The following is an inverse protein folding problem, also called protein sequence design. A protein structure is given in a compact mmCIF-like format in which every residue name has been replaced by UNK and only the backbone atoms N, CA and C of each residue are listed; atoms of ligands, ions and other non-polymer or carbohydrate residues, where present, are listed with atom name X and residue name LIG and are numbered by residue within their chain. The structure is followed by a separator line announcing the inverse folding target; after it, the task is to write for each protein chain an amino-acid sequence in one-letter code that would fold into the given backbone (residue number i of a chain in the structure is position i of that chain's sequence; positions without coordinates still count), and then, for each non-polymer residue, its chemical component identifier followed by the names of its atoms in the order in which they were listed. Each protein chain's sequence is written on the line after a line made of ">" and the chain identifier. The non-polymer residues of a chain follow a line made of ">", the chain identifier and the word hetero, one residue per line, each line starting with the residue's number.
data_IF_683352981729
#
_entry.id   IF_683352981729
#
_cell.length_a   1.000
_cell.length_b   1.000
_cell.length_c   1.000
_cell.angle_alpha   90.00
_cell.angle_beta   90.00
_cell.angle_gamma   90.00
#
_symmetry.space_group_name_H-M   'P 1'
#
loop_
_entity.id
_entity.type
_entity.pdbx_description
1 polymer ?
#
# COMPACT_ATOMS: atom_id res chain seq x y z
N UNK A 1 10.42 -4.02 -5.97
CA UNK A 1 11.09 -3.61 -5.10
C UNK A 1 11.03 -1.94 -5.50
N UNK A 2 10.93 -1.80 -4.14
CA UNK A 2 10.60 -0.06 -4.20
C UNK A 2 11.97 0.88 -3.18
N UNK A 3 12.40 1.80 -3.86
CA UNK A 3 14.21 2.16 -3.64
C UNK A 3 14.00 3.52 -3.26
N UNK A 4 14.21 4.23 -2.31
CA UNK A 4 14.53 5.77 -2.46
C UNK A 4 15.84 6.42 -2.46
N UNK A 5 16.10 7.51 -2.52
CA UNK A 5 17.71 7.81 -2.83
C UNK A 5 17.63 9.80 -2.27
N UNK A 6 17.93 9.86 -1.25
CA UNK A 6 18.06 11.08 -0.83
C UNK A 6 16.84 11.56 -1.02
N UNK A 7 15.86 11.40 -1.27
CA UNK A 7 14.36 12.03 -1.38
C UNK A 7 14.01 13.02 -0.25
N UNK A 8 13.36 14.38 -0.58
CA UNK A 8 12.94 15.23 0.30
C UNK A 8 11.46 16.01 -0.48
N UNK A 9 10.74 16.12 0.46
CA UNK A 9 9.56 16.34 0.06
C UNK A 9 8.99 17.30 1.21
N UNK A 10 8.01 18.31 0.27
CA UNK A 10 7.55 19.58 1.22
C UNK A 10 5.70 19.11 1.14
N UNK A 11 5.15 19.41 1.81
CA UNK A 11 3.64 19.93 1.97
C UNK A 11 3.25 21.33 2.44
N UNK A 12 2.79 21.66 1.15
CA UNK A 12 2.50 22.92 1.16
C UNK A 12 4.24 23.92 0.83
N UNK A 13 4.20 24.98 2.07
CA UNK A 13 5.86 25.67 2.72
C UNK A 13 6.61 24.93 2.97
N UNK A 14 6.45 23.90 3.50
CA UNK A 14 7.06 23.03 5.02
C UNK A 14 7.57 21.84 4.44
N UNK A 15 9.23 21.62 4.54
CA UNK A 15 10.09 20.28 4.73
C UNK A 15 9.73 19.78 5.64
N UNK A 16 8.73 18.33 4.98
CA UNK A 16 8.06 17.35 5.67
C UNK A 16 9.09 16.02 5.33
N UNK A 17 9.96 16.24 4.77
CA UNK A 17 11.07 14.84 4.77
C UNK A 17 12.04 15.32 3.57
N UNK A 18 12.96 15.06 4.57
CA UNK A 18 14.48 15.65 4.46
C UNK A 18 15.66 14.30 4.12
N UNK A 19 16.00 14.05 2.64
CA UNK A 19 17.44 13.39 2.67
C UNK A 19 17.16 11.62 3.12
N UNK A 20 15.95 11.32 2.99
CA UNK A 20 15.50 9.44 3.19
C UNK A 20 15.86 9.01 2.12
N UNK A 21 16.60 7.84 2.60
CA UNK A 21 17.16 6.70 1.64
C UNK A 21 17.01 5.90 2.38
N UNK A 22 16.20 4.66 1.83
CA UNK A 22 16.22 3.24 2.14
C UNK A 22 15.66 2.35 1.26
N UNK A 23 15.24 0.85 0.85
CA UNK A 23 14.80 0.28 -0.03
C UNK A 23 14.16 -0.75 0.89
N UNK A 24 12.89 -1.19 0.28
CA UNK A 24 11.96 -2.30 0.46
C UNK A 24 11.79 -3.02 -0.27
N UNK A 25 12.56 -3.85 -0.37
CA UNK A 25 12.64 -5.49 -1.07
C UNK A 25 11.24 -5.93 -1.59
N UNK A 26 11.31 -6.56 -3.03
CA UNK A 26 10.38 -7.72 -3.30
C UNK A 26 10.58 -9.44 -2.15
N UNK A 27 9.39 -9.38 -1.66
CA UNK A 27 9.58 -10.30 -1.04
C UNK A 27 9.09 -10.25 0.54
N UNK A 28 9.35 -9.14 0.57
CA UNK A 28 9.28 -8.17 2.18
C UNK A 28 8.18 -7.51 2.68
N UNK A 29 8.00 -7.30 4.05
CA UNK A 29 6.92 -6.06 4.38
C UNK A 29 8.34 -5.27 5.04
N UNK A 30 8.36 -4.25 4.53
CA UNK A 30 8.57 -2.90 5.45
C UNK A 30 8.14 -2.43 5.77
N UNK A 31 8.10 -2.22 7.46
CA UNK A 31 7.36 -1.41 8.38
C UNK A 31 7.98 0.25 7.88
N UNK A 32 7.01 1.21 7.95
CA UNK A 32 7.26 2.74 8.26
C UNK A 32 6.85 3.20 9.79
N UNK A 33 7.53 3.10 10.33
CA UNK A 33 7.55 3.67 11.89
C UNK A 33 7.56 5.12 12.44
N UNK A 34 6.99 5.77 13.46
CA UNK A 34 7.68 6.77 13.93
C UNK A 34 6.46 7.71 14.64
N UNK A 35 6.85 8.72 15.19
CA UNK A 35 6.12 9.67 15.61
C UNK A 35 5.36 9.84 14.63
N UNK A 36 4.06 10.77 15.62
CA UNK A 36 2.81 12.10 14.48
C UNK A 36 3.65 12.79 14.03
N UNK A 37 3.57 13.18 12.79
CA UNK A 37 3.85 14.35 12.20
C UNK A 37 5.44 13.93 11.17
N UNK A 38 5.87 12.73 12.09
CA UNK A 38 7.37 12.37 11.10
C UNK A 38 7.64 12.90 9.89
N UNK A 39 6.37 12.37 8.96
CA UNK A 39 6.60 12.51 7.42
C UNK A 39 6.25 10.91 6.90
N UNK A 40 6.06 10.34 7.54
CA UNK A 40 5.32 9.16 7.68
C UNK A 40 4.39 8.76 5.99
N UNK A 41 3.21 9.02 6.04
CA UNK A 41 2.16 9.47 5.22
C UNK A 41 2.49 10.78 4.04
N UNK A 42 3.41 11.53 4.34
CA UNK A 42 3.96 12.38 3.47
C UNK A 42 5.15 11.71 2.25
N UNK A 43 6.38 10.82 2.64
CA UNK A 43 6.73 9.78 1.97
C UNK A 43 6.08 9.10 1.42
N UNK A 44 5.02 8.16 1.51
CA UNK A 44 4.38 7.25 1.34
C UNK A 44 3.23 7.97 -0.04
N UNK A 45 3.36 9.29 0.16
CA UNK A 45 2.31 10.15 -0.52
C UNK A 45 3.49 10.60 -2.12
N UNK A 46 4.82 10.57 -1.73
CA UNK A 46 5.61 10.66 -2.90
C UNK A 46 5.99 9.71 -3.34
N UNK A 47 5.99 8.32 -2.24
CA UNK A 47 6.34 6.90 -3.36
C UNK A 47 4.91 6.63 -4.06
N UNK A 48 3.78 7.31 -3.93
CA UNK A 48 3.05 7.21 -4.54
C UNK A 48 2.46 8.03 -6.09
N UNK A 49 3.52 9.11 -6.07
CA UNK A 49 3.82 10.28 -6.59
C UNK A 49 1.93 10.85 -6.63
N UNK A 50 1.49 11.09 -5.21
CA UNK A 50 0.67 11.97 -5.24
C UNK A 50 1.16 13.30 -4.75
N UNK A 51 2.42 13.21 -4.36
CA UNK A 51 3.02 14.20 -3.96
C UNK A 51 4.36 14.01 -4.69
N UNK A 52 4.78 15.27 -5.42
CA UNK A 52 5.67 15.71 -6.07
C UNK A 52 7.23 15.24 -5.19
N UNK A 53 8.19 14.78 -5.02
CA UNK A 53 9.99 15.30 -4.57
C UNK A 53 10.19 16.68 -4.85
N UNK A 54 10.89 17.28 -3.78
CA UNK A 54 11.50 18.40 -3.84
C UNK A 54 13.20 17.90 -4.65
N UNK A 55 13.65 17.20 -4.18
CA UNK A 55 15.01 16.72 -4.40
C UNK A 55 15.16 14.96 -3.72
N UNK A 56 15.89 14.75 -4.69
CA UNK A 56 16.29 12.99 -4.69
C UNK A 56 15.31 12.20 -5.81
N UNK A 57 15.43 10.46 -5.70
CA UNK A 57 14.68 9.77 -6.74
C UNK A 57 14.31 9.01 -6.09
N UNK A 58 13.05 8.03 -6.58
CA UNK A 58 12.80 6.73 -5.97
C UNK A 58 12.11 6.19 -7.12
N UNK A 59 13.01 4.94 -6.97
CA UNK A 59 13.21 3.65 -7.99
C UNK A 59 11.98 2.99 -7.23
N UNK A 60 11.36 2.49 -9.05
CA UNK A 60 10.06 1.32 -9.07
C UNK A 60 10.61 -0.02 -9.68
N UNK A 61 11.12 -0.77 -9.01
CA UNK A 61 12.15 -1.95 -9.90
C UNK A 61 13.08 -1.47 -10.33
N UNK A 62 13.96 -0.37 -9.73
CA UNK A 62 15.13 -0.36 -10.65
C UNK A 62 14.78 1.10 -11.71
N UNK A 63 14.18 1.45 -11.95
CA UNK A 63 13.68 2.48 -13.13
C UNK A 63 12.78 4.20 -12.15
N UNK A 64 13.16 4.75 -12.17
CA UNK A 64 12.87 6.30 -11.62
C UNK A 64 10.81 6.16 -12.09
N UNK A 65 10.24 6.26 -10.69
CA UNK A 65 8.81 6.78 -10.81
C UNK A 65 8.25 7.57 -11.41
N UNK A 66 9.28 8.85 -11.63
CA UNK A 66 8.72 9.91 -12.65
C UNK A 66 8.70 9.44 -13.92
N UNK A 67 9.48 8.56 -14.73
CA UNK A 67 9.45 7.44 -16.04
C UNK A 67 8.58 6.88 -16.26
N UNK A 68 7.58 6.66 -15.58
CA UNK A 68 6.35 5.22 -15.47
C UNK A 68 5.13 6.23 -16.38
N UNK A 69 4.72 5.97 -17.51
CA UNK A 69 3.55 6.79 -17.46
C UNK A 69 2.40 6.26 -16.55
N UNK A 70 1.35 7.06 -16.42
CA UNK A 70 0.50 7.01 -15.18
C UNK A 70 -0.50 5.61 -15.32
N UNK A 71 -0.86 5.13 -16.33
CA UNK A 71 -1.37 3.51 -16.44
C UNK A 71 -0.13 2.37 -16.17
N UNK A 72 0.90 2.59 -16.83
CA UNK A 72 1.94 1.51 -16.04
C UNK A 72 2.25 1.56 -14.92
N UNK A 73 2.71 2.97 -14.02
CA UNK A 73 2.79 2.89 -12.81
C UNK A 73 1.74 2.68 -11.87
N UNK A 74 0.34 2.69 -12.52
CA UNK A 74 -0.74 1.96 -11.68
C UNK A 74 -0.70 0.96 -11.69
N UNK A 75 -0.23 0.34 -12.79
CA UNK A 75 -0.06 -1.32 -12.73
C UNK A 75 0.91 -2.20 -12.06
N UNK A 76 1.92 -1.06 -11.54
CA UNK A 76 2.95 -1.77 -10.90
C UNK A 76 3.04 -1.25 -9.29
N UNK A 77 2.61 -0.31 -9.23
CA UNK A 77 2.40 0.35 -7.28
C UNK A 77 1.01 0.33 -6.70
N UNK A 78 0.01 -0.59 -6.45
CA UNK A 78 -1.11 -0.21 -5.61
C UNK A 78 -0.92 0.61 -4.37
N UNK A 79 -1.77 1.60 -3.97
CA UNK A 79 -1.63 2.21 -2.85
C UNK A 79 -3.16 2.27 -2.24
N UNK A 80 -3.55 2.05 -0.45
CA UNK A 80 -3.97 2.09 0.40
C UNK A 80 -4.17 2.96 0.71
N UNK A 81 -4.67 4.38 0.75
CA UNK A 81 -4.33 5.16 2.17
C UNK A 81 -5.43 5.12 3.21
N UNK A 82 -5.27 5.72 4.04
CA UNK A 82 -5.91 5.42 5.47
C UNK A 82 -7.49 5.81 5.62
N UNK A 83 -7.48 7.24 4.67
CA UNK A 83 -9.18 7.15 4.80
C UNK A 83 -9.67 7.20 3.19
N UNK A 84 -10.77 6.79 3.23
CA UNK A 84 -11.31 6.17 1.89
C UNK A 84 -13.18 6.77 2.45
N UNK A 85 -13.72 6.93 1.03
CA UNK A 85 -15.13 7.11 0.89
C UNK A 85 -15.87 5.46 0.85
N UNK A 86 -16.55 5.64 1.30
CA UNK A 86 -17.53 3.91 1.03
C UNK A 86 -18.51 3.97 0.14
N UNK A 87 -18.39 3.66 -0.95
CA UNK A 87 -19.37 3.54 -2.13
C UNK A 87 -20.69 2.57 -1.88
N UNK A 88 -21.94 3.52 -2.67
CA UNK A 88 -22.87 2.06 -2.18
C UNK A 88 -22.87 0.95 -3.55
N UNK A 89 -21.87 0.37 -3.99
CA UNK A 89 -21.35 -0.87 -4.84
C UNK A 89 -21.34 -1.93 -4.21
N UNK A 90 -21.47 -3.23 -4.88
CA UNK A 90 -21.09 -4.31 -4.54
C UNK A 90 -19.79 -4.80 -3.84
N UNK A 91 -19.21 -5.74 -3.37
CA UNK A 91 -18.05 -5.73 -3.00
C UNK A 91 -17.30 -6.23 -4.28
N UNK A 92 -18.07 -7.22 -5.04
CA UNK A 92 -17.14 -7.68 -6.55
C UNK A 92 -16.45 -6.51 -7.44
N UNK A 93 -17.89 -5.41 -7.10
CA UNK A 93 -17.76 -4.30 -8.38
C UNK A 93 -16.50 -3.34 -7.56
N UNK A 94 -16.45 -2.93 -5.93
CA UNK A 94 -15.38 -2.19 -5.71
C UNK A 94 -13.57 -3.01 -6.16
N UNK A 95 -13.79 -4.17 -5.97
CA UNK A 95 -12.20 -5.30 -5.75
C UNK A 95 -12.06 -5.23 -7.67
N UNK A 96 -12.95 -4.73 -8.37
CA UNK A 96 -12.75 -4.40 -9.85
C UNK A 96 -12.20 -3.68 -9.99
N UNK A 97 -12.29 -2.31 -9.45
CA UNK A 97 -12.04 -1.08 -9.53
C UNK A 97 -10.15 -1.43 -9.48
N UNK A 98 -9.33 -1.97 -9.00
CA UNK A 98 -8.29 -2.25 -9.25
C UNK A 98 -8.00 -3.03 -10.72
N UNK A 99 -8.53 -3.20 -11.27
CA UNK A 99 -8.72 -3.30 -12.68
C UNK A 99 -8.37 -2.19 -14.30
N UNK A 100 -9.08 -0.79 -13.19
CA UNK A 100 -8.93 -0.16 -14.25
C UNK A 100 -7.80 0.53 -15.00
N UNK A 101 -6.68 0.26 -14.28
CA UNK A 101 -5.32 0.78 -14.76
C UNK A 101 -5.04 -0.02 -16.19
N UNK A 102 -5.61 -1.24 -16.75
CA UNK A 102 -6.38 -2.18 -17.53
C UNK A 102 -6.74 -2.24 -18.55
N UNK A 103 -8.27 -1.74 -18.54
CA UNK A 103 -9.27 -1.74 -18.93
C UNK A 103 -8.97 -0.45 -20.40
N UNK A 104 -9.12 -1.01 -21.76
CA UNK A 104 -9.17 -0.12 -22.64
C UNK A 104 -10.31 1.09 -22.46
N UNK A 105 -10.42 1.12 -23.63
CA UNK A 105 -11.45 2.67 -24.26
C UNK A 105 -13.11 1.99 -23.72
N UNK A 106 -13.15 0.95 -23.93
CA UNK A 106 -14.48 0.45 -23.50
C UNK A 106 -14.87 -0.07 -22.48
N UNK A 107 -13.92 0.13 -21.43
CA UNK A 107 -13.75 -0.47 -19.87
C UNK A 107 -14.45 -1.59 -20.16
N UNK A 108 -14.85 -2.72 -20.70
CA UNK A 108 -15.06 -3.96 -20.51
C UNK A 108 -13.52 -4.45 -19.93
N UNK A 109 -13.95 -5.74 -18.76
CA UNK A 109 -13.11 -6.09 -18.01
C UNK A 109 -13.45 -7.94 -19.29
N UNK A 110 -11.37 -8.13 -19.06
CA UNK A 110 -11.63 -9.79 -19.99
C UNK A 110 -11.68 -10.32 -18.86
N UNK A 111 -11.57 -11.59 -19.59
CA UNK A 111 -11.91 -13.00 -18.39
C UNK A 111 -10.71 -12.86 -17.54
N UNK A 112 -9.30 -12.58 -17.78
CA UNK A 112 -8.27 -12.38 -17.51
C UNK A 112 -8.00 -11.60 -16.11
N UNK A 113 -8.87 -10.32 -16.28
CA UNK A 113 -9.33 -9.33 -15.21
C UNK A 113 -10.24 -9.87 -14.14
N UNK A 114 -11.46 -10.80 -14.77
CA UNK A 114 -12.36 -11.09 -13.80
C UNK A 114 -11.70 -12.40 -12.66
N UNK A 115 -10.67 -12.91 -13.47
CA UNK A 115 -10.12 -14.36 -12.83
C UNK A 115 -9.16 -13.54 -11.90
N UNK A 116 -8.69 -12.60 -12.03
CA UNK A 116 -7.62 -11.37 -11.01
C UNK A 116 -8.29 -10.89 -9.96
N UNK A 117 -9.70 -10.78 -10.13
CA UNK A 117 -10.32 -10.35 -9.17
C UNK A 117 -10.79 -11.27 -8.13
N UNK A 118 -11.21 -12.39 -8.83
CA UNK A 118 -11.55 -13.40 -7.91
C UNK A 118 -10.15 -14.22 -7.19
N UNK A 119 -9.37 -14.23 -7.64
CA UNK A 119 -8.01 -14.39 -6.69
C UNK A 119 -8.18 -13.47 -6.09
N UNK A 120 -7.75 -12.21 -5.77
CA UNK A 120 -7.41 -11.44 -4.89
C UNK A 120 -8.84 -11.14 -3.68
N UNK A 121 -9.65 -11.58 -4.22
CA UNK A 121 -11.30 -11.73 -3.36
C UNK A 121 -10.92 -13.40 -1.96
N UNK A 122 -10.32 -14.21 -3.02
CA UNK A 122 -10.09 -15.57 -2.43
C UNK A 122 -8.93 -15.25 -1.30
N UNK A 123 -7.91 -14.75 -1.44
CA UNK A 123 -6.48 -14.29 -1.26
C UNK A 123 -7.08 -13.69 0.23
N UNK A 124 -8.37 -12.27 0.39
CA UNK A 124 -8.74 -11.85 1.49
C UNK A 124 -9.57 -12.43 2.10
N UNK A 125 -10.27 -13.68 1.79
CA UNK A 125 -11.42 -14.49 2.33
C UNK A 125 -13.00 -13.23 2.08
N UNK A 126 -12.60 -12.28 0.82
CA UNK A 126 -14.12 -11.94 0.66
C UNK A 126 -14.74 -12.47 0.02
N UNK A 127 -14.67 -14.08 -1.14
CA UNK A 127 -15.57 -14.24 -1.87
C UNK A 127 -16.96 -14.24 -1.71
N UNK A 128 -17.57 -14.85 -0.78
CA UNK A 128 -18.55 -15.26 -0.01
C UNK A 128 -19.52 -13.84 0.30
N UNK A 129 -18.97 -12.36 0.14
CA UNK A 129 -19.32 -11.15 0.26
C UNK A 129 -19.66 -10.33 -1.05
N UNK A 130 -19.60 -11.08 -1.90
CA UNK A 130 -19.25 -10.32 -3.42
C UNK A 130 -20.24 -9.76 -3.84
N UNK A 131 -21.64 -9.74 -3.68
CA UNK A 131 -22.82 -9.57 -3.62
C UNK A 131 -23.38 -8.66 -2.74
N UNK A 132 -22.84 -8.51 -1.64
CA UNK A 132 -23.26 -7.72 -0.58
C UNK A 132 -22.47 -5.92 -0.91
N UNK A 133 -23.58 -4.96 -0.31
CA UNK A 133 -22.83 -3.85 -0.58
C UNK A 133 -21.86 -3.43 0.32
N UNK A 134 -20.83 -2.47 0.13
CA UNK A 134 -19.91 -2.34 0.69
C UNK A 134 -20.19 -1.83 2.30
N UNK A 135 -21.49 -0.36 1.96
CA UNK A 135 -21.40 0.05 3.46
C UNK A 135 -22.24 -1.00 4.81
N UNK A 136 -22.91 -1.96 3.99
CA UNK A 136 -22.88 -2.82 5.19
C UNK A 136 -21.96 -3.38 5.44
N UNK A 137 -20.67 -3.47 5.28
CA UNK A 137 -19.77 -4.03 5.92
C UNK A 137 -19.32 -3.81 7.42
N UNK A 138 -18.78 -3.97 8.48
CA UNK A 138 -17.89 -3.76 9.26
C UNK A 138 -16.60 -3.28 8.93
N UNK A 139 -15.81 -2.27 9.83
CA UNK A 139 -14.64 -1.86 9.52
C UNK A 139 -13.44 -2.90 9.01
N UNK A 140 -13.22 -3.71 9.43
CA UNK A 140 -12.23 -4.88 9.30
C UNK A 140 -12.80 -5.60 8.14
N UNK A 141 -13.94 -6.00 7.58
CA UNK A 141 -14.55 -6.55 6.25
C UNK A 141 -14.35 -5.69 5.25
N UNK A 142 -14.60 -4.50 5.24
CA UNK A 142 -14.11 -2.84 4.50
C UNK A 142 -12.74 -3.06 3.93
N UNK A 143 -11.54 -3.44 5.18
CA UNK A 143 -10.48 -3.18 5.34
C UNK A 143 -9.82 -4.26 4.23
N UNK A 144 -10.33 -5.61 4.72
CA UNK A 144 -10.32 -6.61 3.60
C UNK A 144 -10.39 -6.32 2.06
N UNK A 145 -11.75 -6.04 1.65
CA UNK A 145 -12.10 -5.60 0.46
C UNK A 145 -11.30 -4.31 -0.19
N UNK A 146 -10.48 -3.55 0.58
CA UNK A 146 -10.19 -2.48 0.12
C UNK A 146 -8.31 -3.25 -0.28
N UNK A 147 -8.01 -4.42 0.55
CA UNK A 147 -6.73 -4.42 0.35
C UNK A 147 -7.04 -5.79 -0.96
N UNK A 148 -8.50 -6.35 -1.20
CA UNK A 148 -8.74 -7.36 -1.89
C UNK A 148 -8.82 -6.51 -3.52
N UNK A 149 -9.35 -5.34 -3.34
CA UNK A 149 -8.94 -4.08 -4.43
C UNK A 149 -7.24 -4.04 -4.72
N UNK A 150 -6.37 -4.02 -3.94
CA UNK A 150 -4.92 -3.67 -4.05
C UNK A 150 -4.29 -4.51 -4.85
N UNK A 151 -4.54 -5.95 -4.29
CA UNK A 151 -4.51 -7.38 -4.95
C UNK A 151 -4.48 -7.07 -6.35
N UNK A 152 -6.04 -7.06 -6.74
CA UNK A 152 -6.86 -7.42 -7.97
C UNK A 152 -6.34 -6.69 -8.97
N UNK A 153 -5.25 -4.88 -9.21
CA UNK A 153 -4.24 -4.29 -9.39
C UNK A 153 -3.28 -5.25 -9.54
N UNK A 154 -2.68 -5.92 -9.36
CA UNK A 154 -1.94 -7.17 -10.13
C UNK A 154 -0.14 -6.28 -9.60
N UNK A 155 0.42 -4.99 -9.21
CA UNK A 155 1.55 -4.61 -9.11
C UNK A 155 2.11 -5.65 -8.48
N UNK A 156 3.82 -5.33 -8.17
CA UNK A 156 4.40 -5.65 -7.51
C UNK A 156 5.27 -4.93 -6.27
N UNK A 157 4.26 -3.69 -5.89
CA UNK A 157 4.44 -3.36 -4.87
C UNK A 157 3.43 -2.68 -4.44
N UNK A 158 3.36 -3.24 -3.10
CA UNK A 158 1.69 -2.49 -2.18
C UNK A 158 2.19 -1.28 -1.13
N UNK A 159 1.19 -0.32 -1.58
CA UNK A 159 1.78 0.72 -0.21
C UNK A 159 0.26 0.62 0.69
N UNK A 160 0.50 0.79 2.00
CA UNK A 160 -0.71 1.30 2.74
C UNK A 160 -0.22 1.92 3.87
N UNK A 161 -1.07 3.12 3.74
CA UNK A 161 -0.96 3.91 5.19
C UNK A 161 -2.11 3.69 6.04
N UNK A 162 -1.81 2.91 7.46
CA UNK A 162 -2.08 2.62 8.59
C UNK A 162 -3.62 1.98 8.29
N UNK A 163 -3.39 0.70 7.29
CA UNK A 163 -4.66 -0.07 7.31
C UNK A 163 -5.35 -1.05 8.50
N UNK A 164 -4.69 -0.80 9.89
CA UNK A 164 -4.77 -1.61 10.82
C UNK A 164 -5.58 -0.33 11.64
N UNK A 165 -6.21 0.99 11.11
CA UNK A 165 -6.23 2.13 11.65
C UNK A 165 -8.04 1.21 12.42
N UNK A 166 -8.46 1.89 13.43
CA UNK A 166 -9.66 1.68 13.86
C UNK A 166 -10.42 -0.08 13.86
N UNK A 167 -9.16 -0.96 13.92
CA UNK A 167 -9.48 -2.29 13.49
C UNK A 167 -9.45 -2.65 15.35
N UNK A 168 -10.29 -3.62 15.81
CA UNK A 168 -9.99 -4.25 16.83
C UNK A 168 -8.70 -4.91 16.54
N UNK A 169 -8.19 -5.46 18.16
CA UNK A 169 -7.00 -6.38 18.04
C UNK A 169 -6.20 -7.89 17.08
N UNK A 170 -7.52 -8.41 17.15
CA UNK A 170 -7.60 -9.69 16.10
C UNK A 170 -7.59 -9.17 14.97
N UNK A 171 -8.36 -8.50 14.62
CA UNK A 171 -8.68 -7.96 13.02
C UNK A 171 -7.42 -7.40 12.29
N UNK A 172 -6.64 -6.43 13.24
CA UNK A 172 -4.99 -6.12 13.13
C UNK A 172 -3.95 -6.97 12.93
N UNK A 173 -4.00 -8.26 13.66
CA UNK A 173 -3.21 -9.15 13.76
C UNK A 173 -3.59 -9.93 12.39
N UNK A 174 -5.03 -10.71 12.21
CA UNK A 174 -5.38 -11.16 10.95
C UNK A 174 -4.90 -10.58 9.40
N UNK A 175 -4.98 -8.90 9.67
CA UNK A 175 -4.72 -8.22 8.56
C UNK A 175 -3.08 -8.54 8.59
N UNK A 176 -1.99 -8.14 9.20
CA UNK A 176 -0.69 -8.22 9.32
C UNK A 176 -0.11 -9.73 9.02
N UNK A 177 -0.76 -10.74 9.15
CA UNK A 177 -0.57 -11.99 8.64
C UNK A 177 -1.22 -12.42 7.32
N UNK A 178 -2.26 -11.87 6.51
CA UNK A 178 -2.17 -11.94 5.60
C UNK A 178 -1.38 -10.81 4.68
N UNK A 179 -0.89 -9.28 5.09
CA UNK A 179 -0.11 -8.32 4.51
C UNK A 179 1.51 -9.35 4.08
N UNK A 180 1.89 -9.93 5.42
CA UNK A 180 2.95 -10.97 5.37
C UNK A 180 2.94 -12.26 4.76
N UNK A 181 1.73 -12.61 4.19
CA UNK A 181 1.88 -13.76 3.15
C UNK A 181 2.13 -13.04 1.49
N UNK A 182 1.16 -12.02 1.53
CA UNK A 182 1.30 -11.05 0.38
C UNK A 182 2.44 -11.11 -0.23
N UNK A 183 3.62 -10.47 0.97
CA UNK A 183 5.19 -10.37 0.90
C UNK A 183 5.64 -11.56 0.32
N UNK A 184 5.34 -12.61 1.15
CA UNK A 184 6.16 -13.77 0.73
C UNK A 184 5.84 -14.55 -0.44
N UNK A 185 4.67 -13.85 -0.89
CA UNK A 185 4.16 -14.10 -2.63
C UNK A 185 5.10 -13.11 -3.33
N UNK A 186 6.54 -13.04 -2.82
CA UNK A 186 7.08 -12.16 -4.10
C UNK A 186 6.76 -10.48 -4.17
N UNK A 187 5.64 -10.04 -3.36
CA UNK A 187 5.60 -8.44 -3.42
C UNK A 187 6.50 -7.62 -2.30
N UNK A 188 6.79 -6.44 -3.36
CA UNK A 188 7.07 -5.44 -1.95
C UNK A 188 5.91 -4.79 -1.21
N UNK A 189 6.01 -5.03 -0.11
CA UNK A 189 4.76 -4.43 1.43
C UNK A 189 5.37 -2.79 1.63
N UNK A 190 4.78 -2.10 1.75
CA UNK A 190 5.26 -1.04 2.39
C UNK A 190 4.10 -0.58 3.60
N UNK A 191 4.23 -0.76 5.10
CA UNK A 191 3.06 -0.35 5.99
C UNK A 191 3.30 0.34 6.64
N UNK A 192 2.72 2.11 6.76
CA UNK A 192 2.50 2.77 7.73
C UNK A 192 2.04 2.32 9.21
N UNK A 193 2.72 2.21 10.26
CA UNK A 193 1.97 1.58 11.33
C UNK A 193 2.29 2.49 12.55
N UNK A 194 2.10 2.43 13.99
CA UNK A 194 2.60 3.08 15.24
C UNK A 194 2.88 2.04 15.91
N UNK A 195 2.55 0.88 16.01
CA UNK A 195 2.68 -0.03 17.30
C UNK A 195 4.02 -1.15 17.01
N UNK A 196 5.57 -0.39 17.59
CA UNK A 196 6.44 -1.23 17.41
C UNK A 196 6.02 -2.51 17.51
N UNK A 197 5.73 -2.82 18.87
CA UNK A 197 5.85 -4.38 18.72
C UNK A 197 5.25 -5.33 17.84
N UNK A 198 4.69 -4.42 17.22
CA UNK A 198 3.68 -5.37 16.03
C UNK A 198 4.66 -4.80 14.94
N UNK A 199 5.43 -4.04 14.75
CA UNK A 199 6.10 -3.63 13.77
C UNK A 199 7.60 -5.10 13.46
N UNK A 200 7.72 -5.18 14.79
CA UNK A 200 9.19 -6.22 15.31
C UNK A 200 8.54 -7.32 15.38
N UNK A 201 7.19 -7.86 15.41
CA UNK A 201 6.98 -9.25 14.69
C UNK A 201 6.84 -9.79 13.47
N UNK A 202 6.20 -8.55 13.14
CA UNK A 202 5.57 -9.13 11.35
C UNK A 202 6.18 -8.30 10.42
N UNK A 203 7.19 -7.19 10.54
CA UNK A 203 7.76 -6.39 9.85
C UNK A 203 9.40 -7.44 9.48
N UNK A 204 9.75 -7.69 8.01
CA UNK A 204 11.21 -8.30 7.79
C UNK A 204 12.22 -7.00 8.16
N UNK A 205 11.55 -5.66 7.54
CA UNK A 205 12.27 -4.87 7.68
C UNK A 205 11.35 -3.70 8.19
N UNK A 206 12.33 -2.66 9.37
CA UNK A 206 12.14 -1.57 9.99
C UNK A 206 12.68 -0.53 9.24
N UNK A 207 11.63 1.06 8.84
CA UNK A 207 12.18 1.94 8.55
C UNK A 207 11.97 2.91 9.72
N UNK A 208 12.49 3.56 10.75
CA UNK A 208 12.46 4.16 11.94
C UNK A 208 12.20 5.69 11.00
N UNK A 209 11.23 6.67 10.96
CA UNK A 209 11.39 8.45 10.72
C UNK A 209 11.54 9.06 11.64
N UNK A 210 11.99 10.00 12.56
CA UNK A 210 12.06 11.23 13.16
C UNK A 210 12.35 11.97 12.92
N UNK A 211 11.67 13.29 12.78
CA UNK A 211 11.66 14.98 12.42
C UNK A 211 11.64 14.92 10.87
N UNK A 212 11.23 14.01 10.25
CA UNK A 212 11.28 14.06 8.72
C UNK A 212 12.82 13.58 8.17
N UNK A 213 13.02 12.81 8.71
CA UNK A 213 14.94 11.98 8.82
C UNK A 213 14.54 10.77 8.99
N UNK A 214 14.95 9.41 8.23
CA UNK A 214 15.30 8.12 8.57
C UNK A 214 16.22 8.56 9.59
N UNK A 215 16.07 7.83 11.09
CA UNK A 215 16.96 7.44 12.38
C UNK A 215 17.52 6.13 12.06
N UNK A 216 16.83 5.27 10.96
CA UNK A 216 17.69 3.89 10.99
C UNK A 216 16.52 3.18 10.01
N UNK A 217 16.96 2.31 9.30
CA UNK A 217 16.32 0.74 8.52
C UNK A 217 17.18 -0.27 8.84
N UNK A 218 17.19 -1.08 9.68
CA UNK A 218 17.44 -2.22 9.63
C UNK A 218 16.24 -3.78 9.94
N UNK A 219 17.20 -4.87 9.49
CA UNK A 219 16.60 -5.94 9.68
C UNK A 219 15.65 -6.21 11.22
N UNK A 220 14.40 -6.82 10.87
CA UNK A 220 13.93 -7.06 12.32
C UNK A 220 14.91 -8.28 12.94
N UNK A 221 15.02 -8.12 13.68
CA UNK A 221 16.21 -8.75 13.93
C UNK A 221 15.57 -10.50 14.88
#
# INVERSE_FOLDING_TARGET
>A
MIELQHVSAVYGAQDVVRDVSFAAPNGQLTALIGPNGSGKTTLLRAMTRTLPCRSGNILLDGRSIASYGRKEFARTAAFMPQSRPVPGITVRALVAHGRFPYLGFSRRMTAQDTAAVEQAMRRTGTLDWANRDVRALSGGERQRVYLAMALAQGGTTILLDEPGAFLDVRAQFELLDLLRSVAAGGKAVVLVMHELPQAMQYADRIALLGGGRLLGCDTSA
#
